data_IF_923406212291
#
_entry.id   IF_923406212291
#
_cell.length_a   1.000
_cell.length_b   1.000
_cell.length_c   1.000
_cell.angle_alpha   90.00
_cell.angle_beta   90.00
_cell.angle_gamma   90.00
#
_symmetry.space_group_name_H-M   'P 1'
#
loop_
_entity.id
_entity.type
_entity.pdbx_description
1 polymer ?
#
# COMPACT_ATOMS: atom_id res chain seq x y z
N UNK A 1 17.87 13.94 -86.29
CA UNK A 1 18.37 13.34 -85.17
C UNK A 1 17.88 14.03 -84.31
N UNK A 2 16.85 13.77 -83.70
CA UNK A 2 16.15 14.90 -82.09
C UNK A 2 16.39 14.41 -81.38
N UNK A 3 17.29 15.22 -80.44
CA UNK A 3 17.89 14.63 -79.04
C UNK A 3 16.24 14.90 -78.08
N UNK A 4 15.82 13.76 -77.18
CA UNK A 4 15.34 14.15 -76.32
C UNK A 4 15.75 14.69 -74.41
N UNK A 5 15.26 15.89 -74.03
CA UNK A 5 15.82 16.10 -72.96
C UNK A 5 15.01 15.43 -71.92
N UNK A 6 15.50 14.57 -71.16
CA UNK A 6 14.84 13.76 -69.85
C UNK A 6 15.20 14.77 -68.59
N UNK A 7 14.10 15.06 -67.81
CA UNK A 7 13.68 16.52 -67.00
C UNK A 7 14.18 15.27 -65.96
N UNK A 8 14.75 15.37 -64.72
CA UNK A 8 14.69 14.74 -63.87
C UNK A 8 14.64 14.90 -62.92
N UNK A 9 13.09 15.04 -62.36
CA UNK A 9 12.58 15.14 -61.16
C UNK A 9 13.37 14.98 -60.10
N UNK A 10 13.96 15.88 -59.00
CA UNK A 10 14.51 15.53 -58.03
C UNK A 10 13.13 15.44 -56.38
N UNK A 11 12.67 13.98 -56.37
CA UNK A 11 12.02 14.27 -55.34
C UNK A 11 12.69 14.26 -53.83
N UNK A 12 12.75 15.64 -53.51
CA UNK A 12 13.09 15.49 -51.59
C UNK A 12 12.65 15.14 -50.89
N UNK A 13 13.03 14.45 -50.20
CA UNK A 13 12.19 13.29 -48.56
C UNK A 13 11.68 14.63 -47.58
N UNK A 14 10.33 14.71 -47.97
CA UNK A 14 9.52 15.37 -47.03
C UNK A 14 10.02 14.69 -45.69
N UNK A 15 10.78 15.05 -44.84
CA UNK A 15 10.97 14.87 -43.26
C UNK A 15 9.90 15.39 -42.31
N UNK A 16 8.99 14.54 -42.06
CA UNK A 16 8.01 14.33 -41.33
C UNK A 16 8.53 14.59 -40.10
N UNK A 17 9.00 15.52 -39.33
CA UNK A 17 9.41 15.91 -37.83
C UNK A 17 7.89 15.81 -37.37
N UNK A 18 7.33 14.17 -37.25
CA UNK A 18 6.74 14.06 -35.94
C UNK A 18 6.85 15.11 -34.76
N UNK A 19 6.60 16.20 -34.37
CA UNK A 19 6.44 16.55 -33.12
C UNK A 19 5.91 16.17 -31.70
N UNK A 20 6.42 15.32 -31.40
CA UNK A 20 5.79 14.45 -29.95
C UNK A 20 5.51 15.95 -29.38
N UNK A 21 4.13 16.25 -29.27
CA UNK A 21 3.19 17.42 -28.35
C UNK A 21 3.35 16.52 -26.74
N UNK A 22 4.46 16.82 -26.25
CA UNK A 22 4.53 16.79 -24.68
C UNK A 22 3.40 17.78 -24.69
N UNK A 23 2.20 17.07 -23.58
CA UNK A 23 1.48 17.83 -23.20
C UNK A 23 1.99 18.70 -22.51
N UNK A 24 2.15 19.97 -22.62
CA UNK A 24 2.17 21.28 -21.98
C UNK A 24 2.13 21.59 -20.72
N UNK A 25 3.26 21.16 -19.56
CA UNK A 25 3.03 21.91 -18.38
C UNK A 25 2.03 22.29 -17.52
N UNK A 26 1.04 22.55 -17.48
CA UNK A 26 0.16 23.54 -17.18
C UNK A 26 0.97 24.55 -15.76
N UNK A 27 0.51 25.64 -15.88
CA UNK A 27 0.20 26.23 -14.29
C UNK A 27 0.03 25.64 -13.39
N UNK A 28 -0.41 24.33 -12.97
CA UNK A 28 -0.83 23.91 -11.94
C UNK A 28 -0.23 22.72 -11.80
N UNK A 29 0.32 22.27 -13.14
CA UNK A 29 1.30 20.89 -13.12
C UNK A 29 3.04 21.45 -12.50
N UNK A 30 3.16 22.75 -12.27
CA UNK A 30 4.57 23.16 -12.06
C UNK A 30 3.99 23.66 -10.94
N UNK A 31 2.98 23.88 -10.10
CA UNK A 31 2.72 24.78 -8.53
C UNK A 31 3.16 22.73 -8.22
N UNK A 32 2.17 21.80 -8.47
CA UNK A 32 2.55 20.44 -7.58
C UNK A 32 3.52 20.23 -7.43
N UNK A 33 4.34 19.95 -8.70
CA UNK A 33 5.87 19.64 -8.64
C UNK A 33 6.23 20.70 -7.93
N UNK A 34 6.40 21.64 -7.79
CA UNK A 34 7.31 22.66 -7.29
C UNK A 34 6.80 22.31 -5.66
N UNK A 35 5.92 22.06 -5.19
CA UNK A 35 5.27 21.40 -3.86
C UNK A 35 6.03 20.33 -3.55
N UNK A 36 6.17 19.33 -4.36
CA UNK A 36 6.27 17.99 -4.25
C UNK A 36 8.10 18.32 -4.01
N UNK A 37 8.84 18.91 -4.73
CA UNK A 37 10.26 19.31 -5.02
C UNK A 37 10.55 19.72 -3.71
N UNK A 38 9.80 20.83 -3.03
CA UNK A 38 10.52 21.44 -1.81
C UNK A 38 10.43 20.58 -0.54
N UNK A 39 9.15 19.88 -0.59
CA UNK A 39 8.96 19.32 0.55
C UNK A 39 9.43 17.41 0.40
N UNK A 40 9.90 16.89 -0.72
CA UNK A 40 10.50 15.47 -0.38
C UNK A 40 11.93 15.32 -1.34
N UNK A 41 12.44 16.17 -1.95
CA UNK A 41 13.45 16.27 -2.24
C UNK A 41 14.63 16.33 -0.82
N UNK A 42 14.35 17.40 0.19
CA UNK A 42 15.59 17.22 0.92
C UNK A 42 15.77 15.90 1.73
N UNK A 43 14.40 15.41 1.58
CA UNK A 43 14.55 13.54 2.57
C UNK A 43 15.38 12.96 1.50
N UNK A 44 15.77 12.82 0.33
CA UNK A 44 16.86 12.02 -0.27
C UNK A 44 17.65 12.50 -0.11
N UNK A 45 18.44 13.67 0.14
CA UNK A 45 20.01 13.76 0.71
C UNK A 45 19.96 13.62 1.99
N UNK A 46 19.09 14.28 3.10
CA UNK A 46 18.74 14.11 4.59
C UNK A 46 18.95 12.19 4.77
N UNK A 47 18.86 11.77 4.12
CA UNK A 47 18.37 10.28 4.58
C UNK A 47 19.53 9.68 3.74
N UNK A 48 20.64 9.95 2.45
CA UNK A 48 20.52 8.94 1.39
C UNK A 48 20.37 8.15 1.28
N UNK A 49 18.80 8.64 0.22
CA UNK A 49 17.56 7.70 -0.58
C UNK A 49 18.29 7.54 -1.38
N UNK A 50 18.63 6.31 -2.19
CA UNK A 50 19.26 6.00 -3.66
C UNK A 50 17.76 6.84 -5.02
N UNK A 51 16.50 6.09 -4.20
CA UNK A 51 15.47 6.90 -5.65
C UNK A 51 13.95 6.64 -4.53
N UNK A 52 13.49 7.81 -5.07
CA UNK A 52 11.97 8.19 -4.74
C UNK A 52 11.50 8.38 -5.95
N UNK A 53 9.75 8.08 -5.72
CA UNK A 53 8.58 8.49 -6.62
C UNK A 53 7.46 8.78 -5.78
N UNK A 54 7.00 9.89 -6.42
CA UNK A 54 6.04 10.61 -5.18
C UNK A 54 4.77 11.03 -5.89
N UNK A 55 3.69 10.14 -6.08
CA UNK A 55 2.68 10.78 -7.02
C UNK A 55 1.29 11.67 -6.01
N UNK A 56 0.38 12.70 -6.74
CA UNK A 56 0.00 12.76 -6.02
C UNK A 56 -1.32 13.19 -6.90
N UNK A 57 -2.86 13.18 -6.15
CA UNK A 57 -4.27 13.48 -7.28
C UNK A 57 -5.04 14.37 -6.83
N UNK A 58 -5.09 15.16 -7.39
CA UNK A 58 -5.74 15.96 -7.13
C UNK A 58 -7.18 16.37 -7.88
N UNK A 59 -8.66 16.45 -8.09
CA UNK A 59 -9.47 16.48 -8.53
C UNK A 59 -9.24 15.69 -9.81
N UNK A 60 -9.19 14.31 -9.39
CA UNK A 60 -8.96 13.07 -10.38
C UNK A 60 -7.86 13.12 -11.96
N UNK A 61 -7.35 13.88 -10.92
CA UNK A 61 -5.62 14.25 -12.40
C UNK A 61 -4.49 13.85 -11.36
N UNK A 62 -3.94 12.96 -12.10
CA UNK A 62 -3.01 12.40 -11.28
C UNK A 62 -1.94 12.79 -11.35
N UNK A 63 -0.56 12.94 -10.59
CA UNK A 63 0.44 13.71 -10.88
C UNK A 63 1.86 12.98 -10.58
N UNK A 64 3.12 13.14 -11.48
CA UNK A 64 4.04 11.84 -11.33
C UNK A 64 5.13 12.50 -11.10
N UNK A 65 6.14 12.43 -9.94
CA UNK A 65 7.42 12.52 -10.02
C UNK A 65 8.55 11.67 -9.87
N UNK A 66 9.42 11.41 -10.24
CA UNK A 66 10.46 10.09 -10.16
C UNK A 66 12.10 10.78 -9.97
N UNK A 67 12.50 10.34 -8.89
CA UNK A 67 14.01 10.94 -8.70
C UNK A 67 14.96 10.27 -8.01
N UNK A 68 16.13 10.17 -8.54
CA UNK A 68 17.00 9.39 -7.93
C UNK A 68 17.16 8.07 -8.76
N UNK A 69 17.62 6.83 -8.54
CA UNK A 69 18.36 5.40 -8.72
C UNK A 69 17.24 4.27 -8.13
N UNK A 70 16.82 3.44 -9.06
CA UNK A 70 16.48 2.32 -8.69
C UNK A 70 17.31 1.48 -8.33
N UNK A 71 18.47 1.19 -9.02
CA UNK A 71 19.61 0.17 -8.96
C UNK A 71 20.70 1.33 -8.85
N UNK A 72 21.83 1.55 -7.81
CA UNK A 72 22.62 2.21 -7.46
C UNK A 72 23.98 1.16 -8.81
N UNK A 73 24.22 0.43 -8.29
CA UNK A 73 24.85 -0.43 -9.50
C UNK A 73 24.83 -0.15 -10.51
N UNK A 74 23.60 -0.87 -11.16
CA UNK A 74 23.59 -0.46 -12.73
C UNK A 74 23.42 0.77 -13.00
N UNK A 75 22.98 1.90 -12.27
CA UNK A 75 22.50 3.76 -12.49
C UNK A 75 21.26 3.92 -13.30
N UNK A 76 20.61 2.41 -12.76
CA UNK A 76 19.28 2.48 -13.47
C UNK A 76 18.36 3.83 -12.55
N UNK A 77 17.70 4.45 -13.36
CA UNK A 77 16.91 6.01 -12.87
C UNK A 77 15.49 4.82 -12.53
N UNK A 78 14.91 5.63 -11.43
CA UNK A 78 13.08 5.33 -11.41
C UNK A 78 12.40 6.30 -11.91
N UNK A 79 11.18 5.38 -12.50
CA UNK A 79 10.51 5.86 -13.45
C UNK A 79 9.21 4.90 -13.27
N UNK A 80 8.25 4.78 -14.37
CA UNK A 80 6.90 4.70 -13.74
C UNK A 80 6.64 3.23 -13.86
N UNK A 81 7.95 2.41 -14.48
CA UNK A 81 7.44 1.08 -14.65
C UNK A 81 8.55 0.47 -13.06
N UNK A 82 9.20 1.48 -12.03
CA UNK A 82 10.18 1.01 -10.93
C UNK A 82 9.02 0.52 -10.29
N UNK A 83 9.25 -1.05 -9.60
CA UNK A 83 8.58 -1.72 -8.66
C UNK A 83 9.02 -1.28 -7.64
N UNK A 84 8.58 -1.39 -6.34
CA UNK A 84 8.80 -0.73 -4.39
C UNK A 84 8.19 -1.96 -3.93
N UNK A 85 8.75 -2.49 -2.95
CA UNK A 85 8.23 -2.57 -1.76
C UNK A 85 7.30 -2.07 -1.03
N UNK A 86 5.98 -2.29 -0.83
CA UNK A 86 5.17 -1.49 -0.37
C UNK A 86 5.26 -1.77 1.47
N UNK A 87 5.42 -2.78 1.60
CA UNK A 87 5.64 -3.07 3.54
C UNK A 87 4.32 -3.42 3.97
N UNK A 88 4.18 -2.41 5.01
CA UNK A 88 2.75 -2.90 6.00
C UNK A 88 1.36 -1.99 5.08
N UNK A 89 1.67 -1.59 3.51
CA UNK A 89 0.72 -0.92 2.65
C UNK A 89 0.30 -1.89 2.20
N UNK A 90 0.54 -3.51 1.83
CA UNK A 90 0.44 -4.32 1.55
C UNK A 90 -1.11 -4.80 2.27
N UNK A 91 -1.62 -4.65 3.58
CA UNK A 91 -2.49 -4.70 4.23
C UNK A 91 -3.55 -4.02 3.79
N UNK A 92 -3.73 -3.18 3.26
CA UNK A 92 -5.02 -2.50 2.09
C UNK A 92 -5.32 -3.05 1.56
N UNK A 93 -4.53 -4.08 0.64
CA UNK A 93 -5.14 -5.38 -0.24
C UNK A 93 -5.79 -6.32 0.10
N UNK A 94 -5.04 -6.97 1.41
CA UNK A 94 -5.52 -7.62 2.21
C UNK A 94 -7.07 -7.40 2.88
N UNK A 95 -7.08 -6.50 3.35
CA UNK A 95 -7.98 -5.77 3.69
C UNK A 95 -9.39 -5.48 2.51
N UNK A 96 -9.12 -5.64 1.50
CA UNK A 96 -10.30 -5.04 0.42
C UNK A 96 -10.24 -6.76 0.11
N UNK A 97 -9.30 -7.69 -0.04
CA UNK A 97 -9.68 -8.76 -0.66
C UNK A 97 -10.62 -9.58 0.56
N UNK A 98 -10.66 -9.10 1.90
CA UNK A 98 -11.23 -9.69 3.05
C UNK A 98 -12.57 -9.06 2.97
N UNK A 99 -13.13 -7.60 2.59
CA UNK A 99 -14.55 -7.68 2.23
C UNK A 99 -14.77 -7.52 0.88
N UNK A 100 -13.96 -8.40 0.12
CA UNK A 100 -14.49 -8.26 -1.10
C UNK A 100 -14.65 -10.33 -1.01
N UNK A 101 -14.21 -10.76 -0.54
CA UNK A 101 -14.85 -12.11 0.23
C UNK A 101 -16.12 -12.07 1.19
N UNK A 102 -16.21 -11.54 1.96
CA UNK A 102 -17.54 -11.14 3.09
C UNK A 102 -18.73 -10.65 1.75
N UNK A 103 -18.41 -9.60 0.61
CA UNK A 103 -19.24 -9.47 -0.52
C UNK A 103 -19.59 -10.78 -0.58
N UNK A 104 -19.09 -11.73 -1.38
CA UNK A 104 -19.32 -12.96 -2.03
C UNK A 104 -19.92 -13.86 -0.69
N UNK A 105 -19.84 -13.50 0.27
CA UNK A 105 -20.71 -14.91 1.25
C UNK A 105 -19.66 -15.72 1.39
N UNK A 106 -18.28 -15.84 1.22
CA UNK A 106 -17.25 -16.26 1.35
C UNK A 106 -16.95 -16.83 2.98
N UNK A 107 -17.06 -15.69 3.51
CA UNK A 107 -16.59 -15.31 4.62
C UNK A 107 -17.64 -14.02 5.76
N UNK A 108 -18.14 -14.45 7.15
CA UNK A 108 -18.25 -13.23 7.90
C UNK A 108 -17.26 -12.80 8.22
N UNK A 109 -17.38 -11.69 9.34
CA UNK A 109 -16.24 -10.98 10.36
C UNK A 109 -16.82 -11.36 11.61
N UNK A 110 -17.55 -12.21 11.80
CA UNK A 110 -18.03 -12.85 13.04
C UNK A 110 -17.68 -14.65 12.93
N UNK A 111 -17.61 -15.03 11.68
CA UNK A 111 -16.40 -16.32 11.73
C UNK A 111 -15.44 -16.10 12.74
N UNK A 112 -14.85 -17.65 12.70
CA UNK A 112 -13.23 -17.77 13.34
C UNK A 112 -12.41 -18.74 12.42
N UNK A 113 -11.23 -18.18 12.75
CA UNK A 113 -10.54 -19.51 11.11
C UNK A 113 -10.85 -20.78 11.28
N UNK A 114 -10.84 -21.51 12.53
CA UNK A 114 -10.85 -22.87 12.99
C UNK A 114 -12.34 -23.27 11.84
N UNK A 115 -13.13 -22.37 11.36
CA UNK A 115 -13.99 -22.72 10.51
C UNK A 115 -13.17 -22.78 8.94
N UNK A 116 -12.51 -22.29 8.74
CA UNK A 116 -11.62 -22.29 6.92
C UNK A 116 -10.29 -23.41 7.25
N UNK A 117 -9.53 -23.29 8.39
CA UNK A 117 -8.60 -23.86 8.76
C UNK A 117 -8.66 -25.09 9.84
N UNK A 118 -9.29 -26.25 9.37
CA UNK A 118 -9.94 -26.90 10.09
C UNK A 118 -8.86 -27.22 11.55
N UNK A 119 -7.65 -27.33 11.48
CA UNK A 119 -6.64 -27.62 12.70
C UNK A 119 -6.52 -26.48 13.09
N UNK A 120 -7.30 -25.55 13.48
CA UNK A 120 -7.41 -24.56 14.14
C UNK A 120 -8.77 -24.81 15.20
N UNK A 121 -9.50 -25.32 14.99
CA UNK A 121 -10.53 -25.62 15.39
C UNK A 121 -10.36 -26.28 16.81
N UNK A 122 -11.25 -25.42 17.67
CA UNK A 122 -11.45 -25.92 19.06
C UNK A 122 -9.89 -25.22 20.10
N UNK A 123 -8.91 -24.51 18.86
CA UNK A 123 -8.17 -24.11 20.16
C UNK A 123 -8.10 -22.57 20.27
N UNK A 124 -6.96 -22.17 20.93
CA UNK A 124 -7.33 -20.65 21.60
C UNK A 124 -7.33 -19.75 20.51
N UNK A 125 -6.99 -19.96 19.49
CA UNK A 125 -7.44 -18.61 18.17
C UNK A 125 -7.98 -18.69 18.06
N UNK A 126 -8.94 -19.68 17.94
CA UNK A 126 -10.21 -20.26 17.19
C UNK A 126 -11.65 -19.26 17.89
N UNK A 127 -11.06 -18.26 19.03
CA UNK A 127 -12.03 -17.95 19.75
C UNK A 127 -11.69 -16.08 19.14
N UNK A 128 -10.98 -16.26 18.54
CA UNK A 128 -10.78 -14.50 17.67
C UNK A 128 -11.69 -14.69 16.75
N UNK A 129 -12.71 -13.83 16.44
CA UNK A 129 -13.40 -13.59 15.18
C UNK A 129 -12.46 -13.17 14.12
N UNK A 130 -12.72 -13.03 12.87
CA UNK A 130 -12.24 -12.33 11.67
C UNK A 130 -11.70 -10.99 11.74
N UNK A 131 -12.93 -10.22 11.83
CA UNK A 131 -12.74 -8.78 12.24
C UNK A 131 -11.62 -8.66 13.32
N UNK A 132 -11.69 -9.23 14.41
CA UNK A 132 -10.69 -9.21 16.02
C UNK A 132 -8.85 -8.94 14.92
N UNK A 133 -8.92 -10.55 14.07
CA UNK A 133 -7.27 -10.69 13.29
C UNK A 133 -7.43 -9.22 12.43
N UNK A 134 -8.55 -9.07 11.61
CA UNK A 134 -7.62 -8.02 10.54
C UNK A 134 -7.78 -6.69 11.02
N UNK A 135 -8.40 -6.40 12.41
CA UNK A 135 -8.20 -5.15 12.97
C UNK A 135 -7.08 -4.72 14.87
N UNK A 136 -6.50 -6.41 14.91
CA UNK A 136 -5.36 -6.43 15.52
C UNK A 136 -5.85 -6.37 16.90
N UNK A 137 -7.34 -6.80 17.62
CA UNK A 137 -7.97 -6.95 18.70
C UNK A 137 -7.94 -8.69 19.25
N UNK A 138 -7.23 -9.17 18.89
CA UNK A 138 -7.03 -10.86 19.36
C UNK A 138 -6.48 -11.04 20.24
N UNK A 139 -6.10 -10.31 21.18
CA UNK A 139 -6.23 -10.33 22.69
C UNK A 139 -4.18 -10.50 22.46
N UNK A 140 -3.39 -9.79 21.68
CA UNK A 140 -1.87 -9.38 21.70
C UNK A 140 -1.52 -10.64 21.39
N UNK A 141 -1.47 -10.78 19.71
CA UNK A 141 -0.78 -11.89 18.89
C UNK A 141 0.82 -10.73 18.66
N UNK A 142 1.65 -11.11 18.85
CA UNK A 142 3.12 -10.49 18.62
C UNK A 142 3.15 -9.60 17.43
N UNK A 143 3.93 -8.36 17.40
CA UNK A 143 4.32 -7.66 16.39
C UNK A 143 4.58 -8.75 14.61
N UNK A 144 5.76 -9.58 15.21
CA UNK A 144 6.15 -10.64 14.05
C UNK A 144 6.07 -11.98 14.85
N UNK A 145 5.93 -13.05 13.62
CA UNK A 145 6.78 -14.50 14.26
C UNK A 145 7.80 -14.39 14.59
N UNK A 146 8.29 -15.76 15.35
CA UNK A 146 9.33 -15.64 16.40
C UNK A 146 10.27 -15.96 15.24
N UNK A 147 11.62 -15.77 15.15
CA UNK A 147 12.46 -15.85 14.21
C UNK A 147 12.73 -17.63 14.12
N UNK A 148 11.96 -18.54 14.88
CA UNK A 148 12.08 -20.16 14.72
C UNK A 148 10.84 -20.34 13.63
N UNK A 149 9.94 -19.73 13.49
CA UNK A 149 8.92 -20.46 12.91
C UNK A 149 9.33 -19.58 11.41
N UNK A 150 9.25 -20.86 10.37
CA UNK A 150 10.02 -20.90 9.02
C UNK A 150 8.72 -21.43 7.97
N UNK A 151 7.84 -22.54 8.42
CA UNK A 151 7.18 -23.34 7.37
C UNK A 151 5.82 -23.38 8.23
N UNK A 152 5.10 -23.56 7.07
CA UNK A 152 3.75 -23.42 7.22
C UNK A 152 3.36 -24.54 8.58
N UNK A 153 3.84 -25.57 8.84
CA UNK A 153 4.01 -26.34 10.04
C UNK A 153 4.07 -25.77 11.32
N UNK A 154 5.05 -25.02 11.69
CA UNK A 154 5.40 -23.91 12.87
C UNK A 154 4.59 -23.08 12.89
N UNK A 155 4.05 -22.13 11.59
CA UNK A 155 2.87 -21.27 11.87
C UNK A 155 1.54 -22.00 12.49
N UNK A 156 0.98 -23.09 11.85
CA UNK A 156 0.08 -23.88 12.36
C UNK A 156 0.53 -23.83 13.81
N UNK A 157 2.02 -24.66 14.26
CA UNK A 157 1.65 -24.89 15.47
C UNK A 157 2.20 -23.20 16.60
N UNK A 158 2.42 -22.27 16.06
CA UNK A 158 2.35 -21.06 16.73
C UNK A 158 0.93 -20.92 16.90
N UNK A 159 -0.19 -20.37 16.03
CA UNK A 159 -1.99 -20.36 16.45
C UNK A 159 -2.02 -21.06 17.22
N UNK A 160 -1.76 -22.52 17.04
CA UNK A 160 -2.55 -23.64 17.92
C UNK A 160 -2.02 -23.20 19.60
N UNK A 161 -0.69 -23.22 19.84
CA UNK A 161 -0.40 -22.84 21.20
C UNK A 161 -0.14 -21.49 21.75
N UNK A 162 -0.58 -20.45 20.70
CA UNK A 162 -1.02 -19.48 21.10
C UNK A 162 -2.26 -19.13 22.28
N UNK A 163 -1.71 -18.39 22.83
CA UNK A 163 -2.90 -18.28 24.29
C UNK A 163 -2.87 -16.70 24.28
N UNK A 164 -4.10 -15.59 24.66
CA UNK A 164 -4.77 -14.61 24.62
C UNK A 164 -3.95 -14.10 26.00
N UNK A 165 -2.84 -12.70 26.31
CA UNK A 165 -2.60 -12.16 27.07
C UNK A 165 -3.30 -11.38 28.03
N UNK A 166 -3.88 -10.47 26.88
CA UNK A 166 -5.03 -9.89 27.15
C UNK A 166 -6.51 -10.08 26.31
N UNK A 167 -7.83 -9.02 27.29
CA UNK A 167 -9.04 -9.68 27.02
C UNK A 167 -9.41 -9.66 24.94
N UNK A 168 -9.78 -10.90 24.41
CA UNK A 168 -9.88 -10.65 23.45
C UNK A 168 -10.92 -9.49 22.81
N UNK A 169 -10.85 -8.60 21.82
CA UNK A 169 -11.68 -6.96 21.67
C UNK A 169 -11.27 -5.46 22.29
N UNK A 170 -10.88 -5.91 23.26
CA UNK A 170 -10.67 -5.17 24.25
C UNK A 170 -9.10 -3.92 24.25
N UNK A 171 -8.18 -4.64 23.58
CA UNK A 171 -7.30 -4.05 23.20
C UNK A 171 -6.88 -4.06 21.77
N UNK A 172 -6.24 -2.95 21.20
CA UNK A 172 -5.61 -3.03 20.26
C UNK A 172 -3.66 -3.57 20.10
N UNK A 173 -3.31 -4.52 19.17
CA UNK A 173 -1.95 -4.26 19.43
C UNK A 173 -1.30 -4.70 17.92
N UNK A 174 -0.70 -4.01 17.50
CA UNK A 174 -0.31 -4.12 15.97
C UNK A 174 0.13 -5.42 15.77
N UNK A 175 -0.11 -6.42 14.34
CA UNK A 175 0.51 -7.61 14.64
C UNK A 175 0.19 -7.89 13.21
N UNK A 176 1.56 -8.45 12.32
CA UNK A 176 1.39 -8.82 11.32
C UNK A 176 0.93 -10.56 11.40
N UNK A 177 1.38 -11.36 12.32
CA UNK A 177 0.74 -12.66 12.25
C UNK A 177 -0.83 -12.86 12.55
N UNK A 178 -1.47 -11.30 12.80
CA UNK A 178 -2.80 -11.51 12.94
C UNK A 178 -3.41 -10.92 11.61
N UNK A 179 -3.38 -10.13 11.27
CA UNK A 179 -3.65 -9.84 9.41
C UNK A 179 -2.91 -10.88 9.02
N UNK A 180 -1.77 -11.83 8.89
CA UNK A 180 -1.42 -12.75 8.50
C UNK A 180 -2.50 -14.02 8.33
N UNK A 181 -2.33 -14.26 9.34
CA UNK A 181 -3.87 -15.00 9.42
C UNK A 181 -5.08 -14.85 8.71
N UNK A 182 -5.68 -13.83 8.89
CA UNK A 182 -6.82 -13.30 8.23
C UNK A 182 -6.88 -13.39 6.78
N UNK A 183 -5.80 -13.14 6.10
CA UNK A 183 -5.73 -13.16 4.79
C UNK A 183 -5.56 -14.62 4.45
N UNK A 184 -4.50 -15.90 5.18
CA UNK A 184 -4.76 -17.23 4.90
C UNK A 184 -6.11 -17.26 5.05
N UNK A 185 -6.75 -17.07 6.18
CA UNK A 185 -8.28 -17.44 5.79
C UNK A 185 -9.61 -17.03 4.61
N UNK A 186 -9.14 -15.74 4.22
CA UNK A 186 -9.77 -15.50 2.89
C UNK A 186 -9.04 -16.55 2.01
N UNK A 187 -7.96 -16.67 1.48
CA UNK A 187 -7.28 -17.81 0.73
C UNK A 187 -8.10 -18.80 0.82
N UNK A 188 -8.41 -19.75 1.71
CA UNK A 188 -9.30 -21.11 1.99
C UNK A 188 -10.62 -20.66 1.68
N UNK A 189 -10.93 -19.68 2.18
CA UNK A 189 -12.49 -19.28 2.10
C UNK A 189 -12.80 -19.51 0.17
N UNK A 190 -11.52 -18.66 -0.51
CA UNK A 190 -11.91 -18.64 -2.18
C UNK A 190 -10.86 -19.88 -3.00
N UNK A 191 -10.62 -21.08 -2.36
CA UNK A 191 -10.20 -22.09 -2.63
C UNK A 191 -8.93 -21.48 -3.73
N UNK A 192 -7.68 -20.39 -3.17
CA UNK A 192 -6.90 -19.70 -4.13
C UNK A 192 -5.74 -20.05 -3.36
N UNK A 193 -4.47 -19.72 -3.47
CA UNK A 193 -3.36 -19.30 -2.98
C UNK A 193 -3.53 -17.48 -2.76
N UNK A 194 -2.84 -17.25 -1.41
CA UNK A 194 -3.43 -15.48 -1.42
C UNK A 194 -3.03 -15.02 -2.62
N UNK A 195 -1.61 -14.93 -2.87
CA UNK A 195 -1.80 -14.49 -4.10
C UNK A 195 -2.40 -14.29 -5.80
N UNK A 196 -2.70 -15.53 -5.18
CA UNK A 196 -3.52 -15.68 -6.54
C UNK A 196 -5.15 -15.21 -6.68
N UNK A 197 -5.77 -14.79 -5.30
CA UNK A 197 -6.67 -14.02 -4.73
C UNK A 197 -6.42 -12.59 -4.94
N UNK A 198 -4.79 -11.83 -4.78
CA UNK A 198 -4.09 -10.63 -4.82
C UNK A 198 -4.40 -10.25 -6.36
N UNK A 199 -3.28 -11.32 -7.67
CA UNK A 199 -2.89 -11.21 -8.78
C UNK A 199 -3.66 -11.29 -9.98
N UNK A 200 -4.96 -11.79 -9.60
CA UNK A 200 -6.08 -13.03 -10.62
C UNK A 200 -7.25 -12.09 -10.22
N UNK A 201 -7.81 -11.60 -9.31
CA UNK A 201 -8.71 -10.88 -8.44
C UNK A 201 -9.04 -9.61 -8.31
N UNK A 202 -8.40 -9.39 -7.15
CA UNK A 202 -8.04 -7.88 -6.99
C UNK A 202 -7.48 -6.78 -7.88
N UNK A 203 -6.43 -7.72 -8.12
CA UNK A 203 -5.24 -6.29 -8.47
C UNK A 203 -5.90 -6.15 -10.09
N UNK A 204 -6.44 -7.08 -10.68
CA UNK A 204 -7.32 -6.67 -12.17
C UNK A 204 -8.77 -5.56 -11.80
N UNK A 205 -9.36 -6.15 -10.75
CA UNK A 205 -10.74 -5.32 -10.61
C UNK A 205 -10.24 -3.82 -10.57
N UNK A 206 -9.76 -3.39 -9.67
CA UNK A 206 -8.76 -2.21 -9.60
C UNK A 206 -7.93 -1.69 -10.64
N UNK A 207 -8.08 -2.53 -11.76
CA UNK A 207 -6.76 -2.02 -12.99
C UNK A 207 -5.37 -1.60 -12.76
N UNK A 208 -4.94 -2.46 -11.52
CA UNK A 208 -3.36 -2.70 -11.41
C UNK A 208 -2.65 -3.62 -12.07
N UNK A 209 -1.86 -3.12 -12.83
CA UNK A 209 -0.92 -3.71 -14.14
C UNK A 209 0.30 -4.57 -13.40
N UNK A 210 0.81 -3.86 -12.72
CA UNK A 210 2.06 -3.41 -12.26
C UNK A 210 2.61 -4.27 -10.54
N UNK A 211 1.22 -4.68 -10.23
CA UNK A 211 1.32 -4.94 -8.47
C UNK A 211 1.21 -6.54 -8.63
N UNK A 212 2.50 -7.09 -7.73
CA UNK A 212 2.78 -8.62 -7.79
C UNK A 212 2.75 -8.56 -5.93
N UNK A 213 2.41 -9.95 -5.91
CA UNK A 213 3.15 -10.64 -4.43
C UNK A 213 4.60 -11.54 -4.98
N UNK A 214 4.45 -12.11 -6.14
CA UNK A 214 5.54 -12.70 -6.88
C UNK A 214 5.94 -12.02 -8.18
N UNK A 215 7.05 -10.99 -8.08
CA UNK A 215 7.29 -10.18 -9.42
C UNK A 215 8.06 -11.42 -10.15
N UNK A 216 7.31 -11.31 -11.88
CA UNK A 216 7.85 -12.28 -12.66
C UNK A 216 8.88 -12.10 -13.24
N UNK A 217 9.55 -13.13 -13.57
CA UNK A 217 11.07 -12.77 -14.40
C UNK A 217 11.53 -11.84 -15.07
N UNK A 218 10.29 -11.40 -16.11
CA UNK A 218 9.82 -10.51 -16.62
C UNK A 218 9.98 -9.35 -16.23
N UNK A 219 9.93 -8.75 -15.29
CA UNK A 219 9.82 -7.45 -14.83
C UNK A 219 10.81 -7.70 -13.55
N UNK A 220 11.87 -8.64 -13.40
CA UNK A 220 12.64 -8.21 -12.51
C UNK A 220 13.74 -7.36 -12.80
N UNK A 221 13.92 -7.17 -13.85
CA UNK A 221 14.17 -5.79 -14.47
C UNK A 221 14.32 -4.28 -14.04
N UNK A 222 12.36 -4.80 -13.62
CA UNK A 222 11.85 -2.86 -12.95
C UNK A 222 12.02 -3.01 -11.61
N UNK A 223 12.28 -4.24 -10.98
CA UNK A 223 12.16 -4.03 -9.25
C UNK A 223 13.45 -4.03 -9.02
N UNK A 224 13.27 -2.17 -7.82
CA UNK A 224 14.31 -1.47 -7.38
C UNK A 224 15.33 -2.53 -6.05
N UNK A 225 16.23 -2.41 -6.44
CA UNK A 225 16.87 -2.62 -5.09
C UNK A 225 16.83 -1.60 -3.98
N UNK A 226 16.06 -1.70 -2.98
CA UNK A 226 15.99 -1.36 -1.42
C UNK A 226 17.66 -1.42 -1.28
N UNK A 227 17.59 -0.73 -0.45
CA UNK A 227 18.88 -0.27 0.55
C UNK A 227 18.96 -0.25 2.40
N UNK A 228 19.65 -0.63 3.30
CA UNK A 228 19.54 -1.08 4.49
C UNK A 228 20.42 0.06 5.06
N UNK A 229 20.35 0.42 5.88
CA UNK A 229 21.25 1.53 6.96
C UNK A 229 22.35 1.73 6.33
N UNK A 230 23.02 0.71 6.04
CA UNK A 230 24.56 0.82 5.34
C UNK A 230 24.72 0.57 4.36
N UNK A 231 23.83 1.32 3.40
CA UNK A 231 23.72 1.43 1.94
C UNK A 231 23.46 -0.16 1.30
N UNK A 232 23.99 -1.59 1.66
CA UNK A 232 24.07 -2.65 1.06
C UNK A 232 22.41 -2.92 0.21
N UNK A 233 22.44 -3.02 -0.76
CA UNK A 233 21.66 -3.46 -1.60
C UNK A 233 20.63 -4.89 -0.64
N UNK A 234 19.33 -4.62 -0.71
CA UNK A 234 18.65 -5.65 -0.15
C UNK A 234 17.31 -5.93 -0.85
N UNK A 235 16.55 -7.01 -0.93
CA UNK A 235 15.06 -7.07 -0.99
C UNK A 235 14.37 -8.06 0.08
N UNK A 236 13.17 -7.82 0.18
CA UNK A 236 12.55 -8.23 1.69
C UNK A 236 12.81 -10.11 0.88
N UNK A 237 13.09 -10.98 1.88
CA UNK A 237 13.10 -11.97 2.34
C UNK A 237 11.69 -12.80 2.28
N UNK A 238 10.96 -13.90 1.30
CA UNK A 238 9.42 -14.24 1.79
C UNK A 238 9.53 -14.86 3.19
N UNK A 239 8.41 -14.27 4.27
CA UNK A 239 8.04 -15.18 5.48
C UNK A 239 7.30 -15.67 5.15
N UNK A 240 7.06 -17.02 7.11
CA UNK A 240 5.64 -17.04 7.10
C UNK A 240 4.51 -15.75 6.97
N UNK A 241 3.50 -16.08 5.59
CA UNK A 241 2.09 -15.03 5.62
C UNK A 241 2.34 -13.42 5.55
N UNK A 242 3.87 -13.42 5.15
CA UNK A 242 4.27 -12.38 5.02
C UNK A 242 3.17 -11.33 3.46
N UNK A 243 2.79 -12.17 2.48
CA UNK A 243 1.84 -11.59 1.49
C UNK A 243 1.12 -11.01 2.23
N UNK A 244 0.13 -11.77 2.96
CA UNK A 244 -0.82 -10.80 3.83
C UNK A 244 -0.40 -9.59 4.44
N UNK A 245 0.51 -9.72 4.51
CA UNK A 245 0.86 -8.52 6.14
C UNK A 245 1.70 -7.25 6.14
N UNK A 246 2.94 -8.04 4.53
CA UNK A 246 4.18 -7.23 3.66
C UNK A 246 4.54 -7.67 2.27
N UNK A 247 4.06 -8.27 2.08
CA UNK A 247 4.68 -8.79 0.71
C UNK A 247 4.24 -8.50 -0.80
N UNK A 248 3.09 -7.25 -0.63
CA UNK A 248 3.32 -6.63 -1.90
C UNK A 248 4.19 -5.79 -2.76
N UNK A 249 4.61 -5.83 -3.90
CA UNK A 249 5.26 -4.88 -4.63
C UNK A 249 4.28 -4.01 -5.78
N UNK A 250 4.15 -3.07 -5.76
CA UNK A 250 3.89 -1.94 -6.59
C UNK A 250 4.72 -1.03 -7.81
N UNK A 251 4.13 -0.34 -8.66
CA UNK A 251 4.40 1.02 -9.19
C UNK A 251 3.43 2.04 -8.59
N UNK A 252 4.37 3.30 -8.96
CA UNK A 252 3.80 4.43 -8.83
C UNK A 252 2.37 4.59 -9.38
N UNK A 253 2.34 4.73 -10.88
CA UNK A 253 1.31 4.54 -11.49
C UNK A 253 0.12 3.62 -10.53
N UNK A 254 0.26 2.40 -10.25
CA UNK A 254 -0.15 1.56 -9.99
C UNK A 254 -1.14 1.81 -8.68
N UNK A 255 -0.49 2.46 -7.82
CA UNK A 255 -0.81 2.73 -6.50
C UNK A 255 -1.30 4.23 -6.46
N UNK A 256 -1.15 5.30 -7.33
CA UNK A 256 -2.25 6.25 -8.09
C UNK A 256 -3.72 6.11 -7.83
N UNK A 257 -3.35 4.50 -8.81
CA UNK A 257 -5.01 3.67 -9.64
C UNK A 257 -5.74 3.89 -8.30
N UNK A 258 -4.75 2.36 -7.31
CA UNK A 258 -5.37 2.37 -6.04
C UNK A 258 -6.37 3.16 -5.48
N UNK A 259 -5.12 4.41 -5.01
CA UNK A 259 -5.83 5.96 -4.02
C UNK A 259 -6.79 6.43 -4.70
N UNK A 260 -6.81 6.40 -6.37
CA UNK A 260 -8.12 7.02 -6.97
C UNK A 260 -9.35 5.99 -7.22
N UNK A 261 -9.32 4.84 -7.11
CA UNK A 261 -10.44 4.09 -6.11
C UNK A 261 -10.85 3.95 -4.94
N UNK A 262 -9.51 4.28 -3.84
CA UNK A 262 -10.13 4.86 -2.69
C UNK A 262 -11.30 5.85 -2.59
N UNK A 263 -10.32 7.32 -3.48
CA UNK A 263 -11.22 7.94 -3.15
C UNK A 263 -12.68 8.54 -4.21
N UNK A 264 -12.63 7.25 -5.16
CA UNK A 264 -14.27 7.19 -6.38
C UNK A 264 -14.67 5.83 -6.54
N UNK A 265 -14.99 4.97 -5.55
CA UNK A 265 -15.28 3.94 -5.31
C UNK A 265 -16.41 3.23 -6.23
N UNK A 266 -17.13 4.43 -6.46
CA UNK A 266 -18.55 4.38 -7.20
C UNK A 266 -17.87 4.36 -9.03
N UNK A 267 -17.06 4.35 -9.06
CA UNK A 267 -16.19 3.84 -10.80
C UNK A 267 -16.11 3.02 -10.80
N UNK A 268 -15.78 1.69 -9.95
CA UNK A 268 -15.38 0.69 -10.01
C UNK A 268 -16.73 -0.32 -9.94
N UNK A 269 -16.24 -1.74 -10.76
CA UNK A 269 -17.26 -2.78 -10.48
C UNK A 269 -18.00 -3.13 -9.17
N UNK A 270 -19.35 -3.15 -8.89
CA UNK A 270 -19.95 -3.31 -7.79
C UNK A 270 -19.73 -4.13 -6.65
N UNK A 271 -18.63 -5.21 -6.75
CA UNK A 271 -18.05 -5.87 -5.60
C UNK A 271 -16.80 -5.33 -5.35
N UNK A 272 -16.36 -4.82 -5.85
CA UNK A 272 -15.09 -4.09 -5.57
C UNK A 272 -15.18 -2.43 -5.05
N UNK A 273 -16.13 -2.05 -5.36
CA UNK A 273 -16.94 -1.10 -4.75
C UNK A 273 -17.48 -1.21 -2.83
N UNK A 274 -18.06 -2.34 -2.87
CA UNK A 274 -17.97 -2.60 -1.77
C UNK A 274 -17.29 -3.19 -1.26
N UNK A 275 -16.05 -3.87 -1.63
CA UNK A 275 -14.94 -3.89 -0.83
C UNK A 275 -14.03 -2.76 -0.27
N UNK A 276 -14.17 -2.16 -1.16
CA UNK A 276 -13.46 -0.65 -0.88
C UNK A 276 -13.75 0.02 0.18
N UNK A 277 -15.47 0.36 0.19
CA UNK A 277 -16.44 0.73 1.28
C UNK A 277 -16.42 0.01 2.69
N UNK A 278 -16.34 -1.11 2.35
CA UNK A 278 -15.76 -1.99 3.51
C UNK A 278 -14.43 -1.37 4.78
N UNK A 279 -13.48 -1.08 3.42
CA UNK A 279 -12.18 -1.18 4.26
C UNK A 279 -12.00 0.30 4.46
N UNK A 280 -13.27 1.36 4.46
CA UNK A 280 -13.38 2.60 5.37
C UNK A 280 -14.06 2.55 6.20
N UNK A 281 -14.86 1.81 6.71
CA UNK A 281 -15.80 1.51 8.28
C UNK A 281 -14.52 1.40 9.47
N UNK A 282 -14.69 2.52 9.59
CA UNK A 282 -13.84 2.48 11.10
C UNK A 282 -14.46 1.59 12.26
N UNK A 283 -13.83 0.65 12.79
CA UNK A 283 -14.52 -0.44 13.85
C UNK A 283 -14.08 -0.08 15.02
N UNK A 284 -13.42 0.44 15.80
CA UNK A 284 -12.51 1.13 16.71
C UNK A 284 -12.51 2.42 16.88
N UNK A 285 -12.12 3.09 17.80
CA UNK A 285 -11.12 4.22 18.41
C UNK A 285 -9.84 3.74 19.19
N UNK A 286 -8.59 4.07 18.93
CA UNK A 286 -7.79 4.16 19.69
C UNK A 286 -6.98 5.62 19.80
N UNK A 287 -6.80 6.05 21.13
CA UNK A 287 -6.36 7.97 21.14
C UNK A 287 -7.01 8.61 20.10
N UNK A 288 -6.65 9.50 19.22
CA UNK A 288 -7.32 10.09 17.78
C UNK A 288 -7.44 9.23 16.42
N UNK A 289 -6.41 8.00 16.57
CA UNK A 289 -7.01 6.91 15.38
C UNK A 289 -8.11 6.65 15.48
N UNK A 290 -9.18 6.06 14.59
CA UNK A 290 -9.88 5.04 14.52
C UNK A 290 -9.50 3.97 13.39
N UNK A 291 -9.51 2.77 13.98
CA UNK A 291 -8.83 1.61 12.89
C UNK A 291 -10.03 1.12 12.13
N UNK A 292 -9.40 1.06 11.14
CA UNK A 292 -10.60 0.38 9.94
C UNK A 292 -10.10 -1.20 9.59
N UNK A 293 -10.25 -1.42 8.53
CA UNK A 293 -9.67 -2.77 7.60
C UNK A 293 -8.24 -2.33 7.06
N UNK A 294 -7.32 -2.18 7.49
CA UNK A 294 -6.31 -2.12 6.99
C UNK A 294 -5.77 -0.30 7.02
N UNK A 295 -6.72 0.58 7.01
CA UNK A 295 -6.72 1.80 6.94
C UNK A 295 -6.15 2.52 8.98
N UNK A 296 -5.77 3.24 8.46
CA UNK A 296 -5.99 4.35 9.72
C UNK A 296 -6.70 5.90 9.64
N UNK A 297 -7.56 5.96 9.98
CA UNK A 297 -8.97 6.95 9.76
C UNK A 297 -8.65 7.91 10.87
N UNK A 298 -8.90 9.16 10.31
CA UNK A 298 -9.11 10.66 11.42
C UNK A 298 -10.34 11.28 10.99
N UNK A 299 -10.72 11.95 12.25
CA UNK A 299 -11.31 13.23 11.86
C UNK A 299 -10.58 14.12 10.90
N UNK A 300 -11.91 14.58 9.93
CA UNK A 300 -10.90 15.75 9.30
C UNK A 300 -11.78 17.06 9.58
N UNK A 301 -10.88 18.43 9.36
CA UNK A 301 -9.24 18.24 9.49
C UNK A 301 -8.63 17.81 10.26
N UNK A 302 -7.80 17.33 10.46
CA UNK A 302 -6.45 16.30 11.41
C UNK A 302 -5.50 17.61 11.31
N UNK A 303 -4.87 17.48 12.39
CA UNK A 303 -3.48 18.21 12.57
C UNK A 303 -2.54 17.26 12.60
N UNK A 304 -1.22 18.11 12.05
CA UNK A 304 0.07 16.88 11.85
C UNK A 304 0.38 15.91 13.23
N UNK A 305 -0.14 16.76 14.16
CA UNK A 305 0.38 15.66 15.48
C UNK A 305 -0.80 14.72 16.05
N UNK A 306 -1.54 14.77 15.08
CA UNK A 306 -2.60 14.45 15.18
C UNK A 306 -2.21 12.20 14.85
N UNK A 307 -1.88 12.72 13.31
CA UNK A 307 -1.10 11.80 12.34
C UNK A 307 0.42 11.27 12.78
N UNK A 308 1.33 12.17 13.78
CA UNK A 308 2.19 11.70 14.12
C UNK A 308 2.33 10.42 15.34
N UNK A 309 1.42 11.41 16.30
CA UNK A 309 1.13 10.49 17.46
C UNK A 309 0.17 9.17 17.25
N UNK A 310 -0.78 8.85 15.81
CA UNK A 310 -0.89 7.54 15.32
C UNK A 310 0.02 6.81 14.78
N UNK A 311 1.14 7.14 14.68
CA UNK A 311 2.46 6.04 14.32
C UNK A 311 3.47 6.28 15.71
N UNK A 312 3.10 6.57 16.41
CA UNK A 312 4.39 6.64 17.74
C UNK A 312 4.31 5.37 18.28
N UNK A 313 5.32 4.76 19.02
CA UNK A 313 5.71 3.65 19.30
C UNK A 313 5.09 3.24 20.33
N UNK A 314 4.04 4.20 20.85
CA UNK A 314 3.49 3.28 22.20
C UNK A 314 1.79 3.10 21.27
N UNK A 315 1.39 3.80 20.34
CA UNK A 315 0.18 3.33 19.50
C UNK A 315 0.56 1.96 18.26
N UNK A 316 2.04 2.15 18.03
CA UNK A 316 2.35 0.91 17.30
C UNK A 316 2.44 -0.57 18.23
N UNK A 317 3.54 0.02 19.03
CA UNK A 317 4.08 -1.55 19.85
C UNK A 317 3.49 -2.19 20.87
N UNK A 318 2.82 -1.12 21.44
CA UNK A 318 2.45 -1.40 22.78
C UNK A 318 0.73 -2.17 22.90
N UNK A 319 0.18 -2.78 23.77
CA UNK A 319 -1.75 -2.73 23.88
C UNK A 319 -2.18 -1.31 24.04
N UNK A 320 -3.37 -1.38 23.07
CA UNK A 320 -3.64 0.27 23.39
C UNK A 320 -5.31 -0.62 24.02
N UNK A 321 -6.14 0.22 24.93
CA UNK A 321 -7.29 0.04 25.03
C UNK A 321 -8.22 0.55 23.61
N UNK A 322 -9.12 -0.17 23.26
CA UNK A 322 -10.41 0.27 22.48
C UNK A 322 -11.40 1.05 23.39
N UNK A 323 -11.94 2.00 22.38
CA UNK A 323 -13.64 2.63 22.43
C UNK A 323 -14.40 3.03 21.39
N UNK A 324 -15.36 3.08 21.49
CA UNK A 324 -16.69 3.19 20.86
C UNK A 324 -16.45 4.43 19.66
N UNK A 325 -16.64 4.13 18.66
CA UNK A 325 -15.95 5.30 17.66
C UNK A 325 -16.90 6.75 18.11
N UNK A 326 -16.44 7.83 17.82
CA UNK A 326 -16.69 9.36 18.31
C UNK A 326 -17.81 9.47 16.85
N UNK A 327 -16.96 9.71 16.01
CA UNK A 327 -17.67 11.02 14.89
C UNK A 327 -17.16 10.27 13.37
N UNK A 328 -17.27 10.81 12.33
CA UNK A 328 -16.87 11.00 10.98
C UNK A 328 -16.94 12.59 10.78
N UNK A 329 -15.66 13.39 9.88
CA UNK A 329 -15.47 12.76 8.41
C UNK A 329 -14.13 12.37 8.47
N UNK A 330 -13.47 11.78 7.59
CA UNK A 330 -12.71 10.81 7.01
C UNK A 330 -11.33 11.45 6.39
N UNK A 331 -10.01 11.26 6.97
CA UNK A 331 -8.66 11.21 6.18
C UNK A 331 -8.05 9.88 6.51
N UNK A 332 -7.75 9.48 5.44
CA UNK A 332 -7.21 7.79 5.52
C UNK A 332 -5.83 8.16 5.12
N UNK A 333 -4.95 7.13 6.40
CA UNK A 333 -3.29 6.83 5.51
C UNK A 333 -3.07 5.76 6.11
N UNK A 334 -1.81 5.09 5.47
CA UNK A 334 -1.10 4.21 6.21
C UNK A 334 0.33 4.39 5.65
N UNK A 335 1.46 4.00 6.78
CA UNK A 335 2.83 3.57 6.74
C UNK A 335 3.39 2.19 6.49
N UNK A 336 3.99 2.04 5.12
CA UNK A 336 4.81 0.86 5.25
C UNK A 336 6.33 0.49 5.41
N UNK A 337 6.28 0.10 5.51
CA UNK A 337 8.13 -0.56 5.61
C UNK A 337 8.88 -1.85 5.44
N UNK A 338 9.82 -1.86 4.45
CA UNK A 338 10.76 -3.42 4.65
C UNK A 338 12.08 -2.78 4.85
N UNK A 339 13.07 -3.74 5.16
CA UNK A 339 14.45 -3.49 5.86
C UNK A 339 14.80 -2.24 4.36
N UNK A 340 14.91 -2.72 3.79
CA UNK A 340 15.13 -1.59 2.21
C UNK A 340 14.06 -0.61 1.60
N UNK A 341 12.88 -0.50 2.12
CA UNK A 341 11.63 0.45 1.73
C UNK A 341 11.03 1.02 2.35
N UNK A 342 10.00 2.21 1.96
CA UNK A 342 9.50 2.86 2.68
C UNK A 342 8.52 3.82 1.66
N UNK A 343 7.08 3.45 2.62
CA UNK A 343 5.78 3.24 1.49
C UNK A 343 5.05 4.53 2.62
N UNK A 344 4.51 5.57 2.05
CA UNK A 344 3.56 6.49 2.57
C UNK A 344 2.02 6.27 1.85
N UNK A 345 0.68 6.17 2.01
CA UNK A 345 -0.21 6.55 1.23
C UNK A 345 -0.66 7.38 2.29
N UNK A 346 -1.55 7.94 1.56
CA UNK A 346 -2.79 9.14 2.28
C UNK A 346 -4.06 9.88 1.19
N UNK A 347 -5.13 9.70 1.53
CA UNK A 347 -6.51 10.48 1.19
C UNK A 347 -7.18 11.01 1.58
N UNK A 348 -7.94 11.82 1.69
CA UNK A 348 -8.65 12.92 1.87
C UNK A 348 -10.16 12.86 1.03
N UNK A 349 -11.28 11.97 1.17
CA UNK A 349 -12.20 12.02 -0.28
C UNK A 349 -13.03 12.97 -0.18
N UNK A 350 -13.34 14.29 0.75
CA UNK A 350 -13.85 15.43 0.69
C UNK A 350 -12.79 16.64 0.12
N UNK A 351 -11.84 16.93 0.01
CA UNK A 351 -11.13 16.87 -0.85
C UNK A 351 -11.14 16.96 -2.35
N UNK A 352 -11.23 15.63 -2.58
CA UNK A 352 -10.83 14.49 -3.56
C UNK A 352 -9.20 14.67 -3.75
N UNK A 353 -8.35 14.66 -3.16
CA UNK A 353 -6.79 14.63 -3.23
C UNK A 353 -6.49 13.45 -2.23
N UNK A 354 -5.56 12.71 -3.15
CA UNK A 354 -4.42 11.70 -2.14
C UNK A 354 -3.11 11.97 -2.84
N UNK A 355 -2.08 11.40 -1.94
CA UNK A 355 -0.63 11.26 -2.23
C UNK A 355 -0.51 9.89 -1.72
N UNK A 356 0.80 9.58 -2.50
CA UNK A 356 1.42 8.30 -2.62
C UNK A 356 3.00 8.53 -2.54
N UNK A 357 4.05 8.23 -2.30
CA UNK A 357 5.34 8.23 -1.66
C UNK A 357 5.70 6.93 -1.68
N UNK A 358 6.83 6.47 -2.05
CA UNK A 358 7.67 5.28 -2.39
C UNK A 358 8.78 5.42 -2.44
N UNK A 359 9.85 4.93 -1.67
CA UNK A 359 11.60 5.02 -1.72
C UNK A 359 12.41 3.51 -1.38
N UNK A 360 13.18 3.63 -2.02
CA UNK A 360 14.28 2.55 -1.91
C UNK A 360 14.90 2.33 -0.65
N UNK A 361 15.02 3.22 -0.07
CA UNK A 361 15.75 3.32 1.50
C UNK A 361 14.35 3.58 2.49
N UNK A 362 14.62 3.20 3.68
CA UNK A 362 13.41 3.45 4.98
C UNK A 362 14.13 4.64 4.98
N UNK A 363 13.06 5.51 5.25
CA UNK A 363 13.50 6.95 6.12
C UNK A 363 12.29 6.60 7.02
N UNK A 364 12.67 7.60 8.30
CA UNK A 364 11.59 7.85 9.50
C UNK A 364 10.33 7.67 8.68
N UNK A 365 9.05 7.29 9.95
CA UNK A 365 7.20 7.62 8.97
C UNK A 365 7.13 9.38 9.45
N UNK A 366 7.69 9.67 10.75
CA UNK A 366 7.58 10.85 11.28
C UNK A 366 7.61 11.79 10.00
N UNK A 367 9.12 11.96 8.81
CA UNK A 367 9.24 12.74 7.96
C UNK A 367 8.38 12.77 6.95
N UNK A 368 7.96 11.20 6.60
CA UNK A 368 6.92 10.47 5.44
C UNK A 368 5.69 11.68 5.09
N UNK A 369 5.25 11.71 6.71
CA UNK A 369 3.76 12.04 7.41
C UNK A 369 4.34 13.68 7.25
N UNK A 370 4.79 13.97 7.54
CA UNK A 370 5.16 15.76 7.73
C UNK A 370 5.57 16.38 6.23
N UNK A 371 6.24 15.42 4.89
CA UNK A 371 6.36 15.49 3.81
C UNK A 371 5.20 16.06 3.13
N UNK A 372 4.30 14.64 3.34
CA UNK A 372 2.92 14.60 2.46
C UNK A 372 1.84 15.21 3.12
N UNK A 373 1.51 15.85 4.09
CA UNK A 373 1.05 16.73 5.09
C UNK A 373 0.93 18.41 4.74
N UNK A 374 2.38 18.93 4.56
CA UNK A 374 3.02 20.01 3.64
C UNK A 374 2.14 19.97 2.59
N UNK A 375 2.12 19.08 1.40
CA UNK A 375 1.92 19.17 0.13
C UNK A 375 0.38 19.14 0.23
N UNK A 376 -0.35 18.29 1.23
CA UNK A 376 -1.93 17.93 0.85
C UNK A 376 -2.28 19.22 1.12
N UNK A 377 -1.47 20.06 2.42
CA UNK A 377 -2.55 21.68 3.07
C UNK A 377 -2.13 22.64 1.70
N UNK A 378 -1.38 22.50 1.55
CA UNK A 378 -1.09 23.27 0.16
C UNK A 378 -2.12 23.49 -0.65
N UNK A 379 -2.74 22.28 -1.64
CA UNK A 379 -3.46 21.64 -2.63
C UNK A 379 -4.94 21.38 -1.92
N UNK A 380 -5.04 21.53 -0.68
CA UNK A 380 -6.34 21.85 -0.32
C UNK A 380 -7.17 22.92 -1.00
N UNK A 381 -8.42 22.83 -1.11
CA UNK A 381 -9.45 23.78 -1.44
C UNK A 381 -10.10 24.49 -0.23
#
# INVERSE_FOLDING_TARGET
>A
MRFKKISCLLLSPLFIFSTSIYAGNTPKDQEIKKLVDQNFKPLLEKYDVPGMAVGVIQNNKKYEMYYGLQSVQDKKAVNSSTIFELGSVSKLFTATAGGYAKNKGKISFDDTPGKYWKELKNTPIDQVNLLQLATYTSGNLALQFPDEVKTDQQVLTFFKDWKPKNSIGEYRQYSNPSIGLFGKVVALSMNKPFDQVLEKTIFPALGLKHSYVNVPKTQMQNYAFGYNQENQPIRVNPGPLDAPAYGVKSTLPDMLSFIHANLNPQKYPADIQRAINETHQGRYQVNTMYQALGWEEFSYPATLQTLLDSNSEQIVMKPNKVTAISKEPKMYHKTGSTTGFGTYVVFIPKENIGLVMLTNKRIPNEERIKAAYAVLNAIKK
#
